data_IF_720471847902
#
_entry.id   IF_720471847902
#
_cell.length_a   1.000
_cell.length_b   1.000
_cell.length_c   1.000
_cell.angle_alpha   90.00
_cell.angle_beta   90.00
_cell.angle_gamma   90.00
#
_symmetry.space_group_name_H-M   'P 1'
#
loop_
_entity.id
_entity.type
_entity.pdbx_description
1 polymer ?
#
# COMPACT_ATOMS: atom_id res chain seq x y z
N UNK A 1 -15.73 -2.75 -1.71
CA UNK A 1 -14.26 -1.68 -1.86
C UNK A 1 -14.66 -0.33 -2.20
N UNK A 2 -14.50 0.42 -1.21
CA UNK A 2 -15.29 2.18 -1.78
C UNK A 2 -13.93 2.63 -1.87
N UNK A 3 -13.69 4.05 -2.60
CA UNK A 3 -12.51 4.59 -2.37
C UNK A 3 -12.08 5.54 -1.97
N UNK A 4 -12.70 5.50 -0.21
CA UNK A 4 -12.50 5.47 0.75
C UNK A 4 -11.78 4.85 1.67
N UNK A 5 -11.75 3.51 0.46
CA UNK A 5 -10.36 2.28 1.74
C UNK A 5 -9.52 2.91 1.43
N UNK A 6 -9.25 3.19 -0.12
CA UNK A 6 -8.18 3.49 -0.95
C UNK A 6 -7.16 4.96 -0.81
N UNK A 7 -8.21 5.80 -0.57
CA UNK A 7 -7.95 7.14 -0.49
C UNK A 7 -8.33 8.38 0.54
N UNK A 8 -8.44 7.86 1.78
CA UNK A 8 -8.46 8.58 3.10
C UNK A 8 -8.14 9.85 3.64
N UNK A 9 -6.84 9.82 3.36
CA UNK A 9 -5.50 10.94 3.55
C UNK A 9 -4.39 11.06 2.59
N UNK A 10 -4.09 11.98 2.33
CA UNK A 10 -2.88 12.73 1.80
C UNK A 10 -1.17 11.63 1.77
N UNK A 11 -1.15 11.07 2.93
CA UNK A 11 -0.29 10.01 3.07
C UNK A 11 -0.87 8.54 2.46
N UNK A 12 -1.76 8.59 2.79
CA UNK A 12 -2.48 6.98 2.19
C UNK A 12 -2.64 6.81 0.72
N UNK A 13 -3.05 7.81 0.10
CA UNK A 13 -2.73 8.49 -1.79
C UNK A 13 -1.06 8.23 -1.94
N UNK A 14 -0.21 8.61 -1.22
CA UNK A 14 1.08 8.37 -1.01
C UNK A 14 1.63 7.23 -0.88
N UNK A 15 0.73 5.99 -0.03
CA UNK A 15 1.56 4.74 0.08
C UNK A 15 0.94 4.15 -1.03
N UNK A 16 -0.01 4.20 -1.49
CA UNK A 16 -0.61 3.80 -2.70
C UNK A 16 -0.24 3.73 -4.14
N UNK A 17 0.53 5.63 -4.30
CA UNK A 17 0.90 5.75 -5.44
C UNK A 17 2.28 4.57 -5.43
N UNK A 18 3.10 4.96 -4.32
CA UNK A 18 4.59 4.62 -4.36
C UNK A 18 4.70 3.14 -4.40
N UNK A 19 3.55 1.98 -3.87
CA UNK A 19 3.67 0.59 -3.82
C UNK A 19 3.42 0.51 -5.16
N UNK A 20 2.30 1.31 -6.19
CA UNK A 20 1.95 0.94 -7.43
C UNK A 20 3.28 1.67 -8.78
N UNK A 21 4.03 2.67 -8.09
CA UNK A 21 5.60 2.23 -8.78
C UNK A 21 6.44 1.67 -8.44
N UNK A 22 5.86 0.54 -7.38
CA UNK A 22 7.47 0.02 -6.86
C UNK A 22 6.35 -1.43 -6.53
N UNK A 23 5.60 -2.23 -8.23
CA UNK A 23 4.90 -3.43 -7.90
C UNK A 23 5.35 -4.68 -7.32
N UNK A 24 6.47 -4.80 -7.70
CA UNK A 24 7.55 -5.84 -7.44
C UNK A 24 8.02 -5.57 -6.15
N UNK A 25 8.48 -4.67 -5.34
CA UNK A 25 9.03 -4.89 -4.28
C UNK A 25 7.94 -4.96 -2.90
N UNK A 26 9.21 -5.64 -2.16
CA UNK A 26 8.44 -5.56 -0.32
C UNK A 26 8.97 -4.87 0.22
N UNK A 27 7.92 -4.13 1.21
CA UNK A 27 8.59 -3.35 2.27
C UNK A 27 8.44 -3.56 3.37
N UNK A 28 9.33 -3.03 4.23
CA UNK A 28 9.25 -3.06 5.79
C UNK A 28 8.51 -1.88 6.13
N UNK A 29 7.82 -1.83 7.51
CA UNK A 29 7.39 -0.59 7.80
C UNK A 29 8.01 0.65 8.51
N UNK A 30 9.49 0.30 8.42
CA UNK A 30 10.62 1.38 9.10
C UNK A 30 11.02 2.07 7.75
N UNK A 31 10.98 1.20 6.48
CA UNK A 31 11.30 1.60 5.25
C UNK A 31 9.98 2.43 4.76
N UNK A 32 9.00 2.22 4.60
CA UNK A 32 7.92 2.74 4.34
C UNK A 32 7.82 4.33 4.97
N UNK A 33 7.70 3.86 6.47
CA UNK A 33 7.70 5.41 7.41
C UNK A 33 9.06 6.21 6.29
N UNK A 34 10.01 6.37 6.55
CA UNK A 34 10.80 6.80 6.05
C UNK A 34 11.12 7.67 4.87
N UNK A 35 10.77 6.95 3.81
CA UNK A 35 9.90 7.16 2.14
C UNK A 35 8.98 8.03 2.21
N UNK A 36 8.21 8.27 3.04
CA UNK A 36 6.65 8.97 3.52
C UNK A 36 6.96 10.35 4.14
N UNK A 37 7.95 10.23 5.44
CA UNK A 37 8.26 11.51 6.22
C UNK A 37 7.09 11.28 7.20
N UNK A 38 6.59 9.90 7.59
CA UNK A 38 5.56 9.85 8.90
C UNK A 38 6.10 8.72 9.67
N UNK A 39 5.31 8.96 11.38
CA UNK A 39 5.86 7.90 11.75
C UNK A 39 5.29 6.02 11.23
N UNK A 40 6.22 5.22 11.72
CA UNK A 40 5.77 3.87 11.36
C UNK A 40 4.51 3.22 12.32
N UNK A 41 3.77 4.31 13.23
CA UNK A 41 2.08 3.73 13.47
C UNK A 41 1.47 4.28 12.38
N UNK A 42 1.33 5.65 12.07
CA UNK A 42 0.82 6.03 10.72
C UNK A 42 1.22 5.01 9.45
N UNK A 43 2.04 4.83 9.34
CA UNK A 43 2.02 3.63 8.34
C UNK A 43 1.24 2.62 8.55
N UNK A 44 1.16 1.81 9.83
CA UNK A 44 0.26 0.84 10.15
C UNK A 44 -1.10 1.29 9.95
N UNK A 45 -1.50 2.45 10.26
CA UNK A 45 -3.11 2.75 10.51
C UNK A 45 -3.60 2.82 8.93
N UNK A 46 -2.30 3.73 7.78
CA UNK A 46 -3.39 4.04 6.80
C UNK A 46 -2.96 2.59 5.46
N UNK A 47 -2.18 1.36 6.28
CA UNK A 47 -1.99 -0.01 5.59
C UNK A 47 -3.22 -0.50 5.98
N UNK A 48 -3.51 -0.47 7.09
CA UNK A 48 -4.61 -1.51 7.37
C UNK A 48 -5.70 -1.71 6.01
N UNK A 49 -6.79 -0.50 6.08
CA UNK A 49 -7.84 -0.75 4.99
C UNK A 49 -7.14 -1.20 3.98
N UNK A 50 -6.31 -1.13 3.22
CA UNK A 50 -5.30 -1.56 1.96
C UNK A 50 -5.21 -3.53 2.50
N UNK A 51 -5.04 -4.19 3.13
CA UNK A 51 -4.95 -4.88 3.43
C UNK A 51 -6.17 -5.58 3.57
N UNK A 52 -7.19 -5.31 4.24
CA UNK A 52 -8.72 -5.23 4.75
C UNK A 52 -9.47 -5.43 3.18
N UNK A 53 -9.07 -4.39 2.61
CA UNK A 53 -9.40 -4.98 0.70
C UNK A 53 -8.29 -5.73 0.19
N UNK A 54 -8.07 -6.08 1.09
CA UNK A 54 -6.66 -7.44 -0.16
C UNK A 54 -5.86 -6.66 -1.71
N UNK A 55 -5.46 -5.40 -1.18
CA UNK A 55 -5.19 -4.39 -1.75
C UNK A 55 -3.56 -4.91 -1.41
N UNK A 56 -3.34 -5.07 -0.63
CA UNK A 56 -1.95 -5.22 -0.01
C UNK A 56 -1.72 -6.72 0.64
N UNK A 57 -0.51 -7.68 0.58
CA UNK A 57 -0.26 -8.48 1.46
C UNK A 57 0.43 -7.93 2.81
N UNK A 58 0.14 -8.76 3.43
CA UNK A 58 0.67 -7.98 5.16
C UNK A 58 1.26 -9.44 6.09
N UNK A 59 2.35 -9.34 6.27
CA UNK A 59 3.00 -10.04 7.34
C UNK A 59 3.43 -9.88 8.51
N UNK A 60 3.48 -10.43 9.89
CA UNK A 60 4.70 -10.11 10.67
C UNK A 60 5.71 -11.39 10.62
N UNK A 61 6.69 -10.72 10.41
CA UNK A 61 8.21 -11.62 10.10
C UNK A 61 8.60 -11.34 11.80
N UNK A 62 9.77 -12.22 12.18
CA UNK A 62 10.52 -12.18 13.82
C UNK A 62 10.79 -11.26 14.10
N UNK A 63 10.52 -11.37 15.62
CA UNK A 63 11.02 -9.95 15.68
C UNK A 63 9.87 -8.84 15.98
N UNK A 64 8.19 -9.06 15.37
CA UNK A 64 7.40 -7.99 14.88
C UNK A 64 7.92 -6.93 13.73
N UNK A 65 8.33 -7.80 12.88
CA UNK A 65 8.84 -6.69 11.88
C UNK A 65 7.63 -6.98 10.82
N UNK A 66 7.16 -5.82 10.77
CA UNK A 66 5.94 -6.12 9.31
C UNK A 66 6.16 -5.84 8.40
N UNK A 67 5.63 -6.71 7.25
CA UNK A 67 6.04 -6.36 5.50
C UNK A 67 5.32 -6.33 4.88
N UNK A 68 4.69 -5.51 4.09
CA UNK A 68 4.07 -5.10 3.24
C UNK A 68 4.69 -5.49 1.32
N UNK A 69 3.51 -6.03 0.67
CA UNK A 69 3.50 -5.66 -1.03
C UNK A 69 2.27 -5.68 -1.40
N UNK A 70 2.40 -5.22 -2.67
CA UNK A 70 1.07 -4.94 -3.67
C UNK A 70 0.84 -6.66 -3.71
N UNK A 71 -0.50 -7.16 -3.43
CA UNK A 71 -1.33 -8.23 -3.76
C UNK A 71 -1.66 -8.18 -5.23
N UNK A 72 -0.82 -8.84 -6.28
CA UNK A 72 -1.02 -8.50 -7.51
C UNK A 72 -1.85 -9.70 -8.10
N UNK A 73 -2.15 -11.01 -7.16
CA UNK A 73 -3.03 -12.06 -7.25
C UNK A 73 -4.35 -11.55 -6.96
N UNK A 74 -4.61 -10.60 -6.45
CA UNK A 74 -5.89 -9.62 -5.63
C UNK A 74 -6.65 -9.03 -6.89
N UNK A 75 -8.25 -8.91 -6.97
CA UNK A 75 -8.67 -8.76 -8.12
C UNK A 75 -9.10 -7.43 -8.62
N UNK A 76 -8.80 -6.76 -6.74
CA UNK A 76 -8.86 -5.45 -6.16
C UNK A 76 -7.85 -4.66 -6.44
N UNK A 77 -6.20 -5.48 -6.42
CA UNK A 77 -4.81 -4.39 -6.51
C UNK A 77 -4.58 -4.92 -8.35
N UNK A 78 -5.04 -5.82 -8.61
CA UNK A 78 -4.99 -5.87 -10.61
C UNK A 78 -6.42 -4.63 -11.21
N UNK A 79 -7.36 -4.48 -10.28
CA UNK A 79 -7.63 -3.35 -11.32
C UNK A 79 -7.22 -1.99 -10.53
N UNK A 80 -6.52 -1.39 -9.60
CA UNK A 80 -5.79 -0.60 -9.09
C UNK A 80 -4.72 -0.01 -10.04
N UNK A 81 -3.70 -1.39 -10.20
CA UNK A 81 -2.98 -1.28 -10.89
C UNK A 81 -3.15 -0.91 -12.40
N UNK A 82 -4.31 -1.36 -12.80
CA UNK A 82 -5.11 -0.98 -14.49
C UNK A 82 -5.23 0.57 -14.59
N UNK A 83 -5.95 1.07 -13.33
CA UNK A 83 -6.53 2.23 -13.08
C UNK A 83 -5.28 3.11 -13.15
N UNK A 84 -4.22 2.71 -12.61
CA UNK A 84 -3.25 3.74 -12.08
C UNK A 84 -2.47 3.70 -13.43
N UNK A 85 -2.90 2.69 -14.15
CA UNK A 85 -1.65 2.73 -15.56
C UNK A 85 -2.45 3.51 -16.52
N UNK A 86 -3.58 3.32 -16.85
CA UNK A 86 -4.50 4.62 -17.42
C UNK A 86 -4.31 5.72 -16.95
N UNK A 87 -4.39 6.80 -15.90
CA UNK A 87 -4.38 7.67 -15.04
C UNK A 87 -2.76 7.96 -15.92
N UNK A 88 -1.89 7.31 -15.42
CA UNK A 88 -0.11 7.83 -15.81
C UNK A 88 -0.08 7.67 -17.28
N UNK A 89 -0.79 7.99 -18.20
CA UNK A 89 -1.11 7.76 -19.73
C UNK A 89 -1.65 9.26 -19.67
N UNK A 90 -2.45 9.52 -19.01
CA UNK A 90 -2.64 11.35 -19.50
C UNK A 90 -1.76 12.27 -19.50
#
# INVERSE_FOLDING_TARGET
MRLLDLFQSKAQVKLVEHLLQNRDKVFNQAGLARVMDVSPSTVARIAEPLVRCKVLLFERYEKGMKIFALNKEAPAAQKLIEFYDKIREL
#
